data_IF_699339881310
#
_entry.id   IF_699339881310
#
_cell.length_a   1.000
_cell.length_b   1.000
_cell.length_c   1.000
_cell.angle_alpha   90.00
_cell.angle_beta   90.00
_cell.angle_gamma   90.00
#
_symmetry.space_group_name_H-M   'P 1'
#
loop_
_entity.id
_entity.type
_entity.pdbx_description
1 polymer ?
#
# COMPACT_ATOMS: atom_id res chain seq x y z
N UNK A 1 15.37 8.68 -2.98
CA UNK A 1 14.01 7.64 -3.41
C UNK A 1 13.36 8.06 -4.59
N UNK A 2 13.17 7.70 -5.77
CA UNK A 2 12.25 7.95 -6.57
C UNK A 2 10.81 7.69 -6.93
N UNK A 3 10.59 8.73 -5.70
CA UNK A 3 8.81 9.24 -5.89
C UNK A 3 8.31 9.45 -7.24
N UNK A 4 9.52 10.09 -7.98
CA UNK A 4 8.67 9.86 -9.26
C UNK A 4 8.21 8.56 -10.41
N UNK A 5 8.90 8.10 -10.09
CA UNK A 5 8.76 6.38 -10.61
C UNK A 5 7.75 5.91 -9.99
N UNK A 6 7.02 6.05 -8.71
CA UNK A 6 5.65 5.41 -8.39
C UNK A 6 4.43 6.46 -9.24
N UNK A 7 4.70 7.88 -9.29
CA UNK A 7 4.04 8.03 -10.19
C UNK A 7 3.73 8.14 -11.71
N UNK A 8 5.01 7.61 -12.21
CA UNK A 8 4.96 7.17 -13.01
C UNK A 8 4.58 5.74 -13.49
N UNK A 9 4.36 5.17 -12.91
CA UNK A 9 4.03 3.91 -12.79
C UNK A 9 2.68 3.76 -12.50
N UNK A 10 1.50 4.90 -11.83
CA UNK A 10 0.26 4.52 -11.92
C UNK A 10 0.08 6.14 -12.86
N UNK A 11 0.47 6.73 -13.40
CA UNK A 11 0.08 7.06 -15.02
C UNK A 11 0.07 5.93 -16.23
N UNK A 12 0.88 5.07 -15.85
CA UNK A 12 1.30 3.89 -16.87
C UNK A 12 0.05 3.09 -16.52
N UNK A 13 -0.65 2.45 -15.68
CA UNK A 13 -1.87 2.19 -15.50
C UNK A 13 -3.42 2.24 -15.93
N UNK A 14 -2.85 3.66 -16.25
CA UNK A 14 -4.35 3.83 -17.49
C UNK A 14 -5.73 4.75 -16.41
N UNK A 15 -5.63 4.57 -15.29
CA UNK A 15 -6.55 5.28 -14.33
C UNK A 15 -5.63 6.09 -12.89
N UNK A 16 -4.42 6.41 -13.24
CA UNK A 16 -4.03 7.46 -12.97
C UNK A 16 -4.25 7.25 -11.31
N UNK A 17 -4.01 6.31 -10.46
CA UNK A 17 -4.28 6.44 -9.42
C UNK A 17 -3.46 5.07 -8.43
N UNK A 18 -2.52 5.59 -7.47
CA UNK A 18 -1.40 5.21 -7.07
C UNK A 18 -2.79 3.71 -5.94
N UNK A 19 -2.27 2.13 -5.49
CA UNK A 19 -2.60 1.83 -4.81
C UNK A 19 -2.32 2.08 -3.16
N UNK A 20 -2.96 1.64 -2.16
CA UNK A 20 -2.69 2.31 -0.54
C UNK A 20 -1.30 2.08 -0.33
N UNK A 21 -0.71 0.89 -0.42
CA UNK A 21 0.81 0.99 -0.24
C UNK A 21 1.57 1.94 -0.49
N UNK A 22 1.75 2.01 -2.20
CA UNK A 22 2.15 2.92 -2.44
C UNK A 22 1.62 4.20 -2.42
N UNK A 23 0.61 4.85 -2.13
CA UNK A 23 0.04 6.06 -1.31
C UNK A 23 0.93 6.28 -0.04
N UNK A 24 0.98 5.79 0.28
CA UNK A 24 1.79 5.78 2.57
C UNK A 24 3.56 6.06 1.92
N UNK A 25 3.77 4.79 0.62
CA UNK A 25 5.29 4.98 0.62
C UNK A 25 5.62 6.53 0.27
N UNK A 26 5.46 6.89 -0.79
CA UNK A 26 4.72 8.77 -1.71
C UNK A 26 4.71 9.54 -0.03
N UNK A 27 3.65 9.44 0.63
CA UNK A 27 3.76 10.48 1.58
C UNK A 27 4.24 10.41 2.73
N UNK A 28 5.37 8.83 3.17
CA UNK A 28 6.18 9.51 4.20
C UNK A 28 7.44 9.95 3.57
N UNK A 29 7.82 9.84 2.63
CA UNK A 29 9.38 10.32 1.97
C UNK A 29 8.45 11.82 1.76
N UNK A 30 8.13 12.59 1.83
CA UNK A 30 7.21 13.92 2.21
C UNK A 30 6.88 14.44 3.35
N UNK A 31 7.32 12.88 4.30
CA UNK A 31 7.25 13.73 5.76
C UNK A 31 6.16 13.16 6.64
N UNK A 32 5.48 12.66 5.70
CA UNK A 32 3.84 12.97 6.26
C UNK A 32 3.73 11.39 6.94
N UNK A 33 2.98 11.49 8.60
CA UNK A 33 2.90 10.10 8.90
C UNK A 33 1.92 8.89 8.64
N UNK A 34 2.23 7.65 8.47
CA UNK A 34 1.69 6.90 8.02
C UNK A 34 1.68 5.47 9.15
N UNK A 35 0.67 4.73 9.09
CA UNK A 35 1.11 3.61 9.97
C UNK A 35 2.36 2.28 9.35
N UNK A 36 2.62 2.01 10.31
CA UNK A 36 3.39 0.68 9.91
C UNK A 36 2.61 -0.68 9.37
N UNK A 37 2.74 -1.32 7.92
CA UNK A 37 1.92 -1.97 7.22
C UNK A 37 2.64 -3.45 6.86
N UNK A 38 2.16 -4.40 6.40
CA UNK A 38 3.05 -4.96 5.45
C UNK A 38 2.13 -5.57 4.23
N UNK A 39 2.42 -5.68 2.97
CA UNK A 39 1.92 -5.92 1.97
C UNK A 39 2.26 -7.54 1.50
N UNK A 40 1.34 -8.29 1.65
CA UNK A 40 1.42 -9.62 1.61
C UNK A 40 0.89 -10.60 0.48
N UNK A 41 1.54 -11.59 -0.45
CA UNK A 41 0.34 -12.58 -1.63
C UNK A 41 -0.21 -13.17 -1.25
N UNK A 42 -0.36 -13.92 -0.01
CA UNK A 42 -0.78 -15.00 0.75
C UNK A 42 -1.12 -15.31 1.89
N UNK A 43 -2.38 -15.83 2.33
CA UNK A 43 -3.09 -15.88 3.52
C UNK A 43 -1.31 -16.80 4.83
N UNK A 44 -0.78 -17.33 4.34
CA UNK A 44 0.61 -17.94 4.93
C UNK A 44 1.27 -16.21 6.17
N UNK A 45 1.63 -15.27 4.55
CA UNK A 45 2.44 -15.05 4.86
C UNK A 45 1.50 -13.48 5.41
N UNK A 46 0.34 -13.31 5.46
CA UNK A 46 -0.83 -12.60 5.85
C UNK A 46 -1.06 -12.47 7.60
N UNK A 47 -0.93 -14.04 7.98
CA UNK A 47 -0.99 -14.16 9.27
C UNK A 47 0.26 -13.92 9.78
N UNK A 48 1.68 -14.58 9.08
CA UNK A 48 2.72 -14.44 9.95
C UNK A 48 3.48 -12.51 10.30
N UNK A 49 2.47 -11.88 9.27
CA UNK A 49 2.71 -10.62 9.67
C UNK A 49 1.91 -9.71 10.57
N UNK A 50 0.46 -10.29 10.16
CA UNK A 50 0.15 -9.93 11.73
C UNK A 50 0.36 -10.29 12.84
N UNK A 51 1.28 -11.39 13.52
CA UNK A 51 2.00 -11.40 14.37
C UNK A 51 3.02 -10.55 14.72
N UNK A 52 3.40 -10.65 13.76
CA UNK A 52 4.96 -9.07 13.97
C UNK A 52 4.35 -7.76 13.90
N UNK A 53 3.22 -7.52 13.46
CA UNK A 53 2.47 -5.77 13.67
C UNK A 53 2.30 -6.11 15.18
N UNK A 54 1.61 -7.38 15.73
CA UNK A 54 0.90 -7.29 16.83
C UNK A 54 -0.95 -6.83 16.76
N UNK A 55 -1.34 -7.61 17.48
CA UNK A 55 -3.33 -7.15 17.30
C UNK A 55 -3.48 -6.56 17.74
N UNK A 56 -4.79 -5.72 18.09
CA UNK A 56 -5.85 -6.11 16.78
C UNK A 56 -5.01 -5.72 14.61
N UNK A 57 -5.35 -6.37 14.03
CA UNK A 57 -5.15 -5.37 12.89
C UNK A 57 -6.34 -5.73 12.00
N UNK A 58 -5.62 -4.96 11.03
CA UNK A 58 -6.73 -5.01 9.37
C UNK A 58 -6.23 -5.49 8.23
N UNK A 59 -6.87 -5.97 7.86
CA UNK A 59 -6.79 -7.06 6.57
C UNK A 59 -7.54 -5.80 5.52
N UNK A 60 -6.83 -5.80 3.99
CA UNK A 60 -7.35 -4.77 3.14
C UNK A 60 -6.81 -5.13 1.94
N UNK A 61 -7.98 -5.46 1.03
CA UNK A 61 -7.20 -6.27 -0.07
C UNK A 61 -6.65 -4.52 -0.97
N UNK A 62 -5.52 -5.19 -1.77
CA UNK A 62 -4.82 -4.14 -2.56
C UNK A 62 -4.84 -4.67 -3.96
N UNK A 63 -4.67 -3.60 -4.40
CA UNK A 63 -4.84 -3.72 -5.91
C UNK A 63 -5.09 -2.29 -6.92
N UNK A 64 -4.67 -2.18 -7.73
CA UNK A 64 -4.75 -0.91 -8.50
C UNK A 64 -6.47 -0.23 -9.22
N UNK A 65 -6.66 -1.73 -9.21
CA UNK A 65 -8.54 -1.55 -9.66
C UNK A 65 -8.98 -1.59 -8.26
N UNK A 66 -8.40 -1.97 -7.25
CA UNK A 66 -9.66 -1.88 -6.12
C UNK A 66 -9.61 -0.42 -4.96
N UNK A 67 -10.07 0.71 -5.84
CA UNK A 67 -10.25 1.55 -5.16
C UNK A 67 -11.30 1.89 -4.81
N UNK A 68 -11.10 2.27 -3.41
CA UNK A 68 -12.43 2.38 -2.47
C UNK A 68 -13.35 3.50 -2.78
N UNK A 69 -14.83 2.28 -3.37
CA UNK A 69 -15.87 3.05 -3.62
C UNK A 69 -15.60 4.41 -4.53
N UNK A 70 -15.53 4.17 -5.67
CA UNK A 70 -16.06 5.83 -6.49
C UNK A 70 -17.44 6.03 -6.60
#
# INVERSE_FOLDING_TARGET
MKHRELIEQALETGHGALNEADSKRLLSVYGIPVIDEAVCVDPDEAATRADEIGFPVVLKGLGPKLTHKT
#
